data_IF_987488279147
#
_entry.id   IF_987488279147
#
_cell.length_a   1.000
_cell.length_b   1.000
_cell.length_c   1.000
_cell.angle_alpha   90.00
_cell.angle_beta   90.00
_cell.angle_gamma   90.00
#
_symmetry.space_group_name_H-M   'P 1'
#
loop_
_entity.id
_entity.type
_entity.pdbx_description
1 polymer ?
#
# COMPACT_ATOMS: atom_id res chain seq x y z
N UNK A 1 -57.88 -0.34 25.45
CA UNK A 1 -57.09 -0.70 23.80
C UNK A 1 -56.12 0.76 23.52
N UNK A 2 -55.28 1.35 23.87
CA UNK A 2 -54.74 2.44 23.22
C UNK A 2 -53.29 2.79 24.08
N UNK A 3 -52.23 1.67 24.19
CA UNK A 3 -51.04 1.19 24.51
C UNK A 3 -50.04 0.47 23.31
N UNK A 4 -50.89 -0.20 22.60
CA UNK A 4 -49.61 -1.24 21.80
C UNK A 4 -49.28 -0.99 20.47
N UNK A 5 -49.98 0.21 20.42
CA UNK A 5 -49.39 0.93 18.42
C UNK A 5 -48.55 1.94 18.48
N UNK A 6 -47.77 2.36 19.74
CA UNK A 6 -46.48 2.60 19.92
C UNK A 6 -45.28 2.53 19.58
N UNK A 7 -45.44 0.98 20.14
CA UNK A 7 -44.28 0.29 20.14
C UNK A 7 -43.62 0.27 18.89
N UNK A 8 -44.30 -0.14 18.12
CA UNK A 8 -43.94 -0.70 17.01
C UNK A 8 -43.60 0.26 15.47
N UNK A 9 -44.05 1.54 15.90
CA UNK A 9 -43.04 2.62 15.41
C UNK A 9 -41.71 3.36 15.64
N UNK A 10 -41.62 3.03 16.99
CA UNK A 10 -40.09 3.09 17.01
C UNK A 10 -38.81 2.18 16.97
N UNK A 11 -39.23 0.80 16.56
CA UNK A 11 -38.77 -0.24 15.84
C UNK A 11 -37.77 -0.06 14.89
N UNK A 12 -39.24 0.39 13.92
CA UNK A 12 -39.00 0.66 12.63
C UNK A 12 -38.11 1.53 11.66
N UNK A 13 -37.72 3.02 12.63
CA UNK A 13 -36.86 3.80 12.58
C UNK A 13 -35.43 3.67 12.77
N UNK A 14 -35.30 2.88 13.76
CA UNK A 14 -33.73 2.55 14.40
C UNK A 14 -33.20 1.84 13.44
N UNK A 15 -34.08 0.72 13.02
CA UNK A 15 -33.33 -0.27 12.01
C UNK A 15 -33.04 0.23 10.72
N UNK A 16 -33.61 0.83 10.12
CA UNK A 16 -33.47 1.35 8.50
C UNK A 16 -32.32 2.68 8.42
N UNK A 17 -32.34 3.41 9.73
CA UNK A 17 -30.93 4.54 10.15
C UNK A 17 -29.66 3.19 10.34
N UNK A 18 -29.90 2.42 10.73
CA UNK A 18 -28.31 1.82 10.99
C UNK A 18 -28.12 0.75 10.26
N UNK A 19 -28.45 0.70 9.18
CA UNK A 19 -28.27 -0.20 7.87
C UNK A 19 -27.93 0.56 6.72
N UNK A 20 -28.35 1.83 6.61
CA UNK A 20 -27.54 2.70 5.82
C UNK A 20 -26.60 3.42 6.19
N UNK A 21 -26.24 3.87 7.59
CA UNK A 21 -24.92 4.06 7.64
C UNK A 21 -24.04 3.50 7.93
N UNK A 22 -24.06 1.67 7.97
CA UNK A 22 -23.30 0.65 7.61
C UNK A 22 -22.89 0.51 6.30
N UNK A 23 -23.81 0.74 5.33
CA UNK A 23 -23.72 0.66 4.21
C UNK A 23 -22.73 1.83 3.42
N UNK A 24 -23.33 2.91 4.09
CA UNK A 24 -21.83 3.73 3.20
C UNK A 24 -20.79 4.13 3.72
N UNK A 25 -20.61 3.67 5.07
CA UNK A 25 -19.68 3.62 5.78
C UNK A 25 -18.47 1.83 5.13
N UNK A 26 -19.26 1.24 5.02
CA UNK A 26 -18.95 -0.17 4.82
C UNK A 26 -17.91 -0.33 2.96
N UNK A 27 -19.00 0.08 2.40
CA UNK A 27 -19.09 0.74 1.07
C UNK A 27 -17.52 2.31 0.58
N UNK A 28 -17.40 2.77 0.99
CA UNK A 28 -16.57 3.95 1.30
C UNK A 28 -14.90 2.92 1.73
N UNK A 29 -15.58 2.52 2.70
CA UNK A 29 -13.96 1.54 3.16
C UNK A 29 -13.84 0.66 2.28
N UNK A 30 -14.36 -0.03 2.21
CA UNK A 30 -14.35 -1.11 0.87
C UNK A 30 -13.65 -0.39 -0.32
N UNK A 31 -14.25 0.14 -0.75
CA UNK A 31 -13.79 1.42 -2.02
C UNK A 31 -12.58 1.89 -2.09
N UNK A 32 -12.47 2.32 -0.70
CA UNK A 32 -11.12 2.97 -0.98
C UNK A 32 -9.86 1.90 -0.49
N UNK A 33 -10.34 0.96 0.08
CA UNK A 33 -9.04 0.22 0.27
C UNK A 33 -8.82 -0.66 -1.45
N UNK A 34 -9.64 -0.98 -1.84
CA UNK A 34 -9.95 -1.77 -3.05
C UNK A 34 -9.20 -0.55 -4.25
N UNK A 35 -9.30 1.53 -4.19
CA UNK A 35 -8.95 2.14 -4.72
C UNK A 35 -7.22 2.09 -4.24
N UNK A 36 -6.71 2.28 -3.24
CA UNK A 36 -5.75 1.79 -2.06
C UNK A 36 -4.95 0.94 -2.50
N UNK A 37 -5.51 -0.17 -2.41
CA UNK A 37 -5.02 -1.80 -3.14
C UNK A 37 -4.39 -1.78 -4.96
N UNK A 38 -5.88 -1.08 -5.21
CA UNK A 38 -5.31 -0.93 -7.14
C UNK A 38 -4.16 0.25 -7.54
N UNK A 39 -4.07 1.38 -6.49
CA UNK A 39 -3.33 2.55 -6.96
C UNK A 39 -1.56 1.67 -6.15
N UNK A 40 -1.76 1.28 -5.79
CA UNK A 40 -0.47 -0.07 -5.16
C UNK A 40 -0.31 -0.95 -6.07
N UNK A 41 -0.53 -1.85 -6.60
CA UNK A 41 -0.75 -2.33 -7.63
C UNK A 41 -0.04 -1.99 -9.17
N UNK A 42 -1.16 -0.48 -9.54
CA UNK A 42 -0.84 0.34 -10.43
C UNK A 42 1.08 0.70 -10.31
N UNK A 43 0.97 1.12 -9.19
CA UNK A 43 2.46 1.66 -9.09
C UNK A 43 3.53 0.26 -9.27
N UNK A 44 3.33 -0.55 -8.83
CA UNK A 44 4.15 -1.79 -9.00
C UNK A 44 4.34 -2.25 -10.15
N UNK A 45 3.22 -2.13 -11.02
CA UNK A 45 2.77 -2.90 -12.37
C UNK A 45 3.56 -1.60 -13.14
N UNK A 46 3.89 -0.38 -13.01
CA UNK A 46 4.34 0.74 -13.81
C UNK A 46 5.55 0.37 -13.70
N UNK A 47 6.02 0.64 -12.47
CA UNK A 47 7.65 -0.17 -12.03
C UNK A 47 8.08 -1.17 -12.57
N UNK A 48 7.44 -2.01 -12.94
CA UNK A 48 8.19 -3.48 -13.54
C UNK A 48 7.82 -3.13 -14.87
N UNK A 49 6.80 -2.43 -15.51
CA UNK A 49 7.33 -2.50 -17.29
C UNK A 49 8.01 -2.09 -17.43
N UNK A 50 8.22 -0.55 -16.76
CA UNK A 50 9.88 0.66 -16.72
C UNK A 50 10.71 -0.31 -17.10
N UNK A 51 11.06 -1.29 -15.86
CA UNK A 51 12.37 -1.95 -15.81
C UNK A 51 12.28 -2.74 -16.59
N UNK A 52 11.19 -3.68 -16.74
CA UNK A 52 11.17 -5.02 -18.40
C UNK A 52 11.34 -4.13 -19.96
N UNK A 53 11.12 -3.19 -20.00
CA UNK A 53 11.62 -2.51 -21.47
C UNK A 53 12.75 -1.96 -21.56
N UNK A 54 13.19 -1.41 -20.22
CA UNK A 54 14.85 -0.95 -20.20
C UNK A 54 15.90 -2.26 -20.13
N UNK A 55 15.26 -3.65 -19.76
CA UNK A 55 15.79 -4.65 -20.31
C UNK A 55 16.11 -5.35 -21.39
N UNK A 56 14.28 -4.76 -21.63
CA UNK A 56 14.51 -5.42 -23.38
C UNK A 56 15.57 -4.50 -24.60
N UNK A 57 15.64 -3.41 -24.18
CA UNK A 57 16.34 -3.02 -25.18
C UNK A 57 17.69 -2.34 -24.74
N UNK A 58 18.13 -3.63 -23.75
CA UNK A 58 19.68 -3.70 -23.56
C UNK A 58 20.00 -2.67 -22.53
N UNK A 59 19.42 -1.83 -21.92
CA UNK A 59 20.00 -0.95 -21.01
C UNK A 59 19.78 -1.13 -19.55
N UNK A 60 20.29 -2.35 -19.38
CA UNK A 60 20.50 -3.44 -17.98
C UNK A 60 21.30 -2.30 -16.96
N UNK A 61 22.08 -1.46 -16.81
CA UNK A 61 22.48 -0.58 -16.08
C UNK A 61 21.76 0.76 -15.23
N UNK A 62 20.92 1.13 -16.08
CA UNK A 62 19.28 1.72 -16.61
C UNK A 62 18.31 1.15 -15.91
N UNK A 63 18.15 0.04 -16.07
CA UNK A 63 16.88 -0.65 -15.08
C UNK A 63 17.34 -1.28 -13.40
N UNK A 64 19.02 -1.47 -13.55
CA UNK A 64 19.32 -1.09 -12.08
C UNK A 64 19.10 -0.67 -11.37
N UNK A 65 19.76 0.28 -11.72
CA UNK A 65 19.63 2.08 -11.11
C UNK A 65 18.17 2.77 -10.74
N UNK A 66 17.45 2.19 -11.62
CA UNK A 66 16.31 2.38 -11.45
C UNK A 66 15.12 1.51 -10.44
N UNK A 67 15.40 0.37 -10.47
CA UNK A 67 15.20 -0.41 -9.61
C UNK A 67 15.54 0.05 -7.51
N UNK A 68 17.07 -0.19 -7.98
CA UNK A 68 17.78 0.34 -6.37
C UNK A 68 17.22 1.65 -6.26
N UNK A 69 16.60 2.26 -6.77
CA UNK A 69 16.16 4.03 -6.26
C UNK A 69 15.16 3.68 -5.70
N UNK A 70 13.88 2.95 -6.26
CA UNK A 70 12.49 2.52 -5.72
C UNK A 70 12.47 1.33 -4.94
N UNK A 71 13.49 0.51 -4.25
CA UNK A 71 13.85 0.11 -3.25
C UNK A 71 14.04 0.87 -2.18
N UNK A 72 15.27 1.58 -2.84
CA UNK A 72 15.44 2.68 -1.49
C UNK A 72 14.48 3.97 -1.21
N UNK A 73 13.79 3.95 -1.98
CA UNK A 73 12.37 4.81 -1.63
C UNK A 73 11.69 4.15 -0.37
N UNK A 74 10.78 3.24 -1.04
CA UNK A 74 10.24 2.01 -0.04
C UNK A 74 11.07 1.84 1.44
N UNK A 75 12.51 1.19 0.99
CA UNK A 75 13.39 1.23 2.85
C UNK A 75 13.06 1.89 3.36
N UNK A 76 13.16 3.69 3.13
CA UNK A 76 13.16 4.63 3.86
C UNK A 76 11.73 4.84 4.07
N UNK A 77 10.57 4.46 3.58
CA UNK A 77 8.99 4.97 3.66
C UNK A 77 8.53 4.01 4.88
N UNK A 78 9.08 2.58 4.76
CA UNK A 78 8.96 1.71 5.39
C UNK A 78 9.49 1.77 6.99
N UNK A 79 10.53 2.25 6.97
CA UNK A 79 11.61 2.64 8.19
C UNK A 79 10.45 3.60 8.73
N UNK A 80 10.28 4.88 8.35
CA UNK A 80 9.71 6.00 8.56
C UNK A 80 8.17 6.15 9.23
N UNK A 81 7.46 5.41 8.91
CA UNK A 81 5.78 5.61 8.22
C UNK A 81 5.19 3.64 8.82
N UNK A 82 6.09 2.77 8.80
CA UNK A 82 5.28 1.72 8.92
C UNK A 82 5.82 1.10 10.87
N UNK A 83 4.68 0.50 11.72
CA UNK A 83 4.82 0.20 12.39
C UNK A 83 6.58 -1.24 12.62
N UNK A 84 7.14 -1.29 13.88
CA UNK A 84 7.47 -2.50 13.67
C UNK A 84 6.95 -3.56 13.66
N UNK A 85 7.22 -4.62 12.63
CA UNK A 85 6.74 -6.42 12.58
C UNK A 85 8.19 -7.11 12.19
N UNK A 86 7.80 -8.46 12.88
CA UNK A 86 9.11 -9.81 11.98
C UNK A 86 8.70 -9.62 10.16
N UNK A 87 8.35 -9.29 9.85
CA UNK A 87 8.10 -9.11 8.58
C UNK A 87 8.93 -8.16 7.64
N UNK A 88 9.15 -6.93 8.44
CA UNK A 88 9.25 -5.58 7.97
C UNK A 88 10.64 -5.50 8.21
N UNK A 89 11.16 -6.30 9.56
CA UNK A 89 12.65 -6.21 9.53
C UNK A 89 13.42 -7.61 8.60
N UNK A 90 12.87 -8.33 8.43
CA UNK A 90 13.19 -9.30 7.23
C UNK A 90 13.49 -8.57 6.38
N UNK A 91 12.24 -8.46 5.29
CA UNK A 91 12.68 -7.55 4.88
C UNK A 91 13.72 -6.75 4.73
N UNK A 92 13.87 -5.58 5.36
CA UNK A 92 14.93 -4.81 5.84
C UNK A 92 16.42 -5.43 5.60
N UNK A 93 16.27 -6.75 6.36
CA UNK A 93 17.58 -7.54 6.31
C UNK A 93 17.61 -7.64 4.80
N UNK A 94 16.57 -8.33 4.28
CA UNK A 94 16.72 -8.69 2.81
C UNK A 94 17.56 -7.75 1.78
N UNK A 95 17.02 -6.31 1.99
CA UNK A 95 17.52 -5.27 1.30
C UNK A 95 18.71 -5.20 1.40
N UNK A 96 19.39 -4.95 2.36
CA UNK A 96 20.69 -4.61 3.32
C UNK A 96 21.25 -5.48 2.43
N UNK A 97 21.21 -6.85 2.37
CA UNK A 97 22.05 -8.09 2.31
C UNK A 97 22.35 -7.78 0.63
N UNK A 98 21.11 -7.52 0.00
CA UNK A 98 21.13 -7.53 -1.50
C UNK A 98 22.04 -6.26 -1.86
N UNK A 99 22.20 -5.46 -0.90
CA UNK A 99 22.95 -4.05 -1.42
C UNK A 99 24.60 -4.26 -1.55
N UNK A 100 25.24 -5.50 -0.52
CA UNK A 100 26.22 -6.08 -0.74
C UNK A 100 26.64 -6.34 -2.50
N UNK A 101 25.90 -7.16 -3.01
CA UNK A 101 26.02 -7.22 -4.31
C UNK A 101 25.75 -6.13 -5.73
N UNK A 102 24.96 -5.89 -5.40
CA UNK A 102 24.38 -4.50 -6.25
C UNK A 102 25.04 -2.95 -5.62
N UNK A 103 26.23 -2.07 -6.34
CA UNK A 103 26.55 -0.84 -6.16
C UNK A 103 25.50 0.07 -5.77
N UNK A 104 24.21 -0.26 -7.15
CA UNK A 104 23.27 0.96 -7.36
C UNK A 104 21.96 1.06 -5.80
N UNK A 105 22.02 -0.44 -5.43
CA UNK A 105 21.35 -0.67 -4.12
C UNK A 105 22.28 0.45 -2.95
N UNK A 106 23.53 -0.20 -3.06
CA UNK A 106 24.11 0.28 -2.04
C UNK A 106 24.22 1.83 -2.16
N UNK A 107 24.22 2.31 -2.88
CA UNK A 107 24.32 4.05 -3.22
C UNK A 107 22.60 4.45 -2.86
N UNK A 108 21.59 3.95 -3.53
CA UNK A 108 20.57 4.41 -3.39
C UNK A 108 20.25 4.07 -1.49
N UNK A 109 20.58 3.10 -1.08
CA UNK A 109 20.33 3.52 0.43
C UNK A 109 21.49 4.34 1.34
N UNK A 110 22.13 4.98 0.57
CA UNK A 110 23.33 5.80 1.24
C UNK A 110 22.60 6.84 1.32
N UNK A 111 22.22 7.61 0.17
CA UNK A 111 21.72 9.03 -0.25
C UNK A 111 20.56 9.12 1.07
N UNK A 112 20.62 9.94 1.95
CA UNK A 112 19.96 10.79 3.02
C UNK A 112 19.00 11.45 2.11
N UNK A 113 17.39 11.23 1.87
CA UNK A 113 16.37 12.23 1.73
C UNK A 113 16.98 14.00 1.64
N UNK A 114 16.70 14.32 0.57
CA UNK A 114 17.14 16.27 0.29
C UNK A 114 15.63 16.72 0.91
#
# INVERSE_FOLDING_TARGET
MKTFAVAILTFGLGLVTGLQIGNHFIVGTVRNQFRSSSAQHQSLALVSVHALDELQTGHVESAKSFLAREVGYYYRSIQQFDPPSPQKQELLHHIEASSASSPELKDALSRKTQ
#
